data_IF_038750921869
#
_entry.id   IF_038750921869
#
_cell.length_a   1.000
_cell.length_b   1.000
_cell.length_c   1.000
_cell.angle_alpha   90.00
_cell.angle_beta   90.00
_cell.angle_gamma   90.00
#
_symmetry.space_group_name_H-M   'P 1'
#
loop_
_entity.id
_entity.type
_entity.pdbx_description
1 polymer ?
#
# COMPACT_ATOMS: atom_id res chain seq x y z
N UNK A 1 -15.59 14.72 9.58
CA UNK A 1 -14.28 14.18 9.23
C UNK A 1 -13.99 14.13 8.14
N UNK A 2 -13.14 15.25 7.29
CA UNK A 2 -12.30 14.92 6.31
C UNK A 2 -10.82 14.96 6.43
N UNK A 3 -10.76 13.89 6.13
CA UNK A 3 -8.72 13.48 6.57
C UNK A 3 -8.41 12.64 5.11
N UNK A 4 -8.61 12.10 4.52
CA UNK A 4 -8.28 11.17 3.43
C UNK A 4 -8.77 11.12 2.59
N UNK A 5 -8.37 11.42 1.28
CA UNK A 5 -8.76 11.48 0.12
C UNK A 5 -7.76 10.73 -0.84
N UNK A 6 -7.89 9.95 -2.13
CA UNK A 6 -7.35 9.38 -3.00
C UNK A 6 -7.80 10.06 -4.49
N UNK A 7 -6.26 9.94 -5.22
CA UNK A 7 -6.86 9.97 -6.35
C UNK A 7 -6.48 9.23 -7.53
N UNK A 8 -7.08 8.47 -8.65
CA UNK A 8 -6.80 7.53 -8.69
C UNK A 8 -6.36 7.72 -10.38
N UNK A 9 -5.74 6.73 -11.20
CA UNK A 9 -4.71 6.29 -12.13
C UNK A 9 -4.94 7.42 -13.31
N UNK A 10 -6.99 7.61 -13.47
CA UNK A 10 -7.20 8.92 -14.40
C UNK A 10 -7.10 10.26 -14.17
N UNK A 11 -6.84 10.57 -13.16
CA UNK A 11 -7.11 11.73 -12.50
C UNK A 11 -5.74 12.33 -12.27
N UNK A 12 -4.73 11.17 -12.27
CA UNK A 12 -3.37 11.56 -11.15
C UNK A 12 -2.39 11.61 -12.31
N UNK A 13 -2.24 13.14 -12.13
CA UNK A 13 -1.35 13.59 -13.39
C UNK A 13 0.21 13.19 -13.05
N UNK A 14 0.85 13.01 -14.44
CA UNK A 14 2.81 13.25 -14.63
C UNK A 14 3.29 14.00 -13.60
N UNK A 15 2.37 15.29 -13.50
CA UNK A 15 2.99 16.14 -12.51
C UNK A 15 2.98 15.68 -10.71
N UNK A 16 1.77 15.13 -10.73
CA UNK A 16 1.71 15.01 -9.11
C UNK A 16 2.68 13.61 -8.80
N UNK A 17 2.70 12.75 -9.75
CA UNK A 17 3.73 11.31 -9.94
C UNK A 17 5.14 11.93 -9.60
N UNK A 18 5.70 13.04 -10.11
CA UNK A 18 6.84 13.49 -10.37
C UNK A 18 7.20 14.25 -8.74
N UNK A 19 6.19 15.05 -8.60
CA UNK A 19 6.25 15.25 -7.02
C UNK A 19 6.03 14.10 -5.74
N UNK A 20 5.45 13.39 -6.24
CA UNK A 20 5.45 11.82 -4.89
C UNK A 20 6.71 11.18 -5.06
N UNK A 21 7.48 11.35 -6.44
CA UNK A 21 8.81 10.15 -5.95
C UNK A 21 9.98 11.33 -6.24
N UNK A 22 9.63 12.64 -6.13
CA UNK A 22 10.66 13.58 -5.44
C UNK A 22 10.91 13.51 -4.09
N UNK A 23 10.12 13.57 -3.70
CA UNK A 23 9.73 13.42 -2.07
C UNK A 23 9.77 12.07 -1.63
N UNK A 24 9.93 10.67 -2.14
CA UNK A 24 10.33 9.84 -1.90
C UNK A 24 11.53 9.41 -1.82
N UNK A 25 12.53 9.59 -3.05
CA UNK A 25 13.49 10.35 -3.19
C UNK A 25 14.34 10.99 -2.37
N UNK A 26 13.91 12.08 -1.23
CA UNK A 26 14.19 13.03 -0.31
C UNK A 26 14.46 12.28 0.68
N UNK A 27 13.20 11.05 0.89
CA UNK A 27 13.10 10.54 1.97
C UNK A 27 13.80 8.98 2.16
N UNK A 28 14.92 9.17 1.17
CA UNK A 28 15.80 8.22 0.38
C UNK A 28 14.96 6.42 0.99
N UNK A 29 14.28 6.14 0.18
CA UNK A 29 13.10 5.30 -0.28
C UNK A 29 13.02 4.80 -1.41
N UNK A 30 13.44 5.73 -2.31
CA UNK A 30 13.57 4.92 -3.94
C UNK A 30 13.77 3.73 -3.79
N UNK A 31 14.96 3.32 -3.44
CA UNK A 31 14.78 1.34 -3.66
C UNK A 31 13.68 0.61 -3.51
N UNK A 32 12.61 1.49 -2.26
CA UNK A 32 11.84 0.74 -1.63
C UNK A 32 10.37 0.39 -2.60
N UNK A 33 10.54 1.14 -4.02
CA UNK A 33 9.62 0.88 -4.81
C UNK A 33 10.18 -0.32 -6.01
N UNK A 34 11.11 0.03 -6.29
CA UNK A 34 11.27 -1.02 -7.44
C UNK A 34 12.76 -1.81 -6.74
N UNK A 35 12.94 -2.53 -6.14
CA UNK A 35 13.99 -3.37 -5.06
C UNK A 35 14.32 -4.25 -6.13
N UNK A 36 13.75 -4.97 -7.21
CA UNK A 36 13.99 -6.03 -8.05
C UNK A 36 14.47 -5.60 -9.66
N UNK A 37 14.84 -4.24 -9.85
CA UNK A 37 14.88 -3.27 -10.65
C UNK A 37 15.92 -2.76 -10.51
N UNK A 38 16.22 -1.76 -11.65
CA UNK A 38 17.56 -0.83 -11.50
C UNK A 38 16.95 0.69 -11.01
N UNK A 39 17.54 1.19 -10.38
CA UNK A 39 17.40 3.07 -10.21
C UNK A 39 16.43 3.53 -11.11
N UNK A 40 15.19 3.92 -10.14
CA UNK A 40 14.64 4.61 -11.65
C UNK A 40 14.75 6.34 -11.41
N UNK A 41 14.54 6.70 -12.21
CA UNK A 41 14.50 8.21 -12.34
C UNK A 41 12.84 8.88 -12.51
N UNK A 42 12.04 10.19 -12.18
CA UNK A 42 11.27 10.79 -12.24
C UNK A 42 10.39 10.32 -13.62
N UNK A 43 10.39 10.58 -14.64
CA UNK A 43 10.12 9.64 -16.01
C UNK A 43 10.26 8.69 -16.08
N UNK A 44 10.90 7.96 -15.65
CA UNK A 44 10.84 6.19 -16.05
C UNK A 44 10.17 5.68 -14.71
N UNK A 45 9.73 6.20 -13.60
CA UNK A 45 8.76 5.98 -12.44
C UNK A 45 7.35 6.62 -12.87
N UNK A 46 7.38 7.38 -13.66
CA UNK A 46 5.68 7.88 -14.54
C UNK A 46 5.71 7.11 -15.84
N UNK A 47 6.31 6.46 -16.05
CA UNK A 47 5.90 5.52 -17.11
C UNK A 47 5.67 4.12 -16.49
N UNK A 48 6.91 3.50 -15.95
CA UNK A 48 6.24 2.22 -15.12
C UNK A 48 4.52 2.34 -14.83
N UNK A 49 4.23 3.34 -13.72
CA UNK A 49 2.79 3.53 -13.28
C UNK A 49 1.80 3.95 -14.24
N UNK A 50 2.19 4.48 -15.68
CA UNK A 50 1.01 4.34 -16.91
C UNK A 50 1.27 3.23 -17.53
N UNK A 51 1.89 2.21 -17.46
CA UNK A 51 1.63 0.91 -17.81
C UNK A 51 0.33 0.33 -17.94
N UNK A 52 0.12 -0.18 -18.84
CA UNK A 52 -1.51 -1.35 -19.34
C UNK A 52 -0.88 -2.57 -17.80
N UNK A 53 -2.04 -2.50 -17.13
CA UNK A 53 -2.17 -3.49 -16.09
C UNK A 53 -1.65 -2.82 -14.26
N UNK A 54 -1.07 -1.87 -14.71
CA UNK A 54 -0.53 -0.96 -13.22
C UNK A 54 -1.49 -0.24 -13.02
N UNK A 55 -2.13 -0.14 -11.87
CA UNK A 55 -3.38 0.95 -11.32
C UNK A 55 -2.66 1.29 -10.19
N UNK A 56 -1.86 2.35 -10.35
CA UNK A 56 -2.23 3.33 -9.92
C UNK A 56 -2.95 4.48 -8.66
N UNK A 57 -2.86 4.50 -7.68
CA UNK A 57 -3.78 5.58 -6.68
C UNK A 57 -2.72 5.98 -5.78
N UNK A 58 -2.71 7.26 -5.49
CA UNK A 58 -2.54 8.51 -4.56
C UNK A 58 -3.38 8.40 -3.49
N UNK A 59 -2.69 8.44 -2.37
CA UNK A 59 -3.06 8.65 -0.53
C UNK A 59 -3.35 9.85 -0.20
N UNK A 60 -3.61 10.97 0.14
CA UNK A 60 -3.35 12.19 0.42
C UNK A 60 -3.98 11.94 1.83
N UNK A 61 -3.42 13.03 2.48
CA UNK A 61 -4.21 13.25 4.06
C UNK A 61 -4.08 14.85 3.93
N UNK A 62 -5.25 15.78 4.18
CA UNK A 62 -5.76 16.76 3.99
C UNK A 62 -5.04 17.83 2.86
N UNK A 63 -4.89 16.96 1.77
CA UNK A 63 -4.66 17.38 0.85
C UNK A 63 -2.38 17.78 0.48
N UNK A 64 -2.02 16.80 1.45
CA UNK A 64 -0.42 16.04 1.23
C UNK A 64 -0.29 14.64 1.39
N UNK A 65 0.54 14.28 -0.14
CA UNK A 65 0.68 13.21 -0.65
C UNK A 65 0.93 12.10 1.04
N UNK A 66 0.78 11.09 1.25
CA UNK A 66 1.56 10.50 2.22
C UNK A 66 1.64 8.84 1.66
N UNK A 67 0.97 8.09 1.15
CA UNK A 67 1.15 7.39 0.22
C UNK A 67 0.60 6.73 -1.37
N UNK A 68 1.87 5.85 -1.72
CA UNK A 68 0.85 5.55 -3.20
C UNK A 68 0.93 4.19 -3.20
N UNK A 69 0.02 3.83 -3.61
CA UNK A 69 -0.40 2.16 -4.19
C UNK A 69 -0.40 1.74 -5.39
N UNK A 70 -0.15 0.60 -5.90
CA UNK A 70 -0.19 0.33 -7.28
C UNK A 70 -0.62 -1.14 -7.10
N UNK A 71 -1.60 -1.83 -7.82
CA UNK A 71 -2.28 -3.03 -8.22
C UNK A 71 -1.32 -3.37 -9.39
N UNK A 72 -0.90 -5.05 -9.63
CA UNK A 72 -0.68 -5.49 -10.52
C UNK A 72 -1.17 -6.62 -10.72
N UNK A 73 -0.68 -7.59 -11.55
CA UNK A 73 -0.61 -8.75 -11.82
C UNK A 73 -2.36 -9.44 -11.41
N UNK A 74 -3.03 -9.30 -11.86
CA UNK A 74 -4.49 -9.56 -11.71
C UNK A 74 -4.76 -10.72 -12.15
N UNK A 75 -5.04 -12.28 -11.22
CA UNK A 75 -5.74 -13.22 -11.53
C UNK A 75 -6.75 -13.24 -10.95
N UNK A 76 -7.99 -13.33 -11.48
CA UNK A 76 -9.66 -13.59 -11.35
C UNK A 76 -9.59 -12.29 -10.22
N UNK A 77 -9.93 -12.43 -9.21
CA UNK A 77 -10.38 -11.16 -8.13
C UNK A 77 -9.13 -11.14 -7.36
N UNK A 78 -7.98 -11.44 -7.62
CA UNK A 78 -7.21 -11.23 -6.64
C UNK A 78 -6.07 -10.17 -7.80
N UNK A 79 -5.37 -9.35 -6.86
CA UNK A 79 -4.24 -9.11 -7.26
C UNK A 79 -2.87 -8.49 -6.64
N UNK A 80 -2.09 -8.68 -7.22
CA UNK A 80 -0.69 -8.34 -6.23
C UNK A 80 -0.69 -6.60 -5.87
N UNK A 81 -0.15 -6.21 -4.20
CA UNK A 81 -0.93 -4.73 -4.06
C UNK A 81 1.02 -4.83 -3.65
N UNK A 82 1.47 -2.72 -4.20
CA UNK A 82 2.07 -2.59 -3.93
C UNK A 82 2.29 -1.46 -3.27
N UNK A 83 2.92 -0.60 -2.22
CA UNK A 83 2.56 0.49 -1.45
C UNK A 83 3.91 1.06 -1.41
N UNK A 84 3.75 2.78 -1.78
CA UNK A 84 5.33 2.89 -0.97
C UNK A 84 4.83 4.54 0.19
N UNK A 85 5.47 4.29 1.40
CA UNK A 85 5.03 5.67 2.47
C UNK A 85 5.67 6.45 2.59
N UNK A 86 5.33 7.87 2.50
CA UNK A 86 6.40 9.23 2.57
C UNK A 86 6.37 9.08 4.54
N UNK A 87 7.38 9.65 4.80
CA UNK A 87 7.71 9.89 6.28
C UNK A 87 6.53 10.92 6.41
N UNK A 88 5.37 10.17 7.87
CA UNK A 88 4.23 10.22 8.56
C UNK A 88 4.57 11.25 9.71
N UNK A 89 5.82 11.04 10.16
CA UNK A 89 6.07 11.68 11.75
C UNK A 89 5.78 10.65 12.94
N UNK A 90 5.50 11.22 13.69
CA UNK A 90 4.59 10.46 15.34
C UNK A 90 3.23 10.53 15.14
N UNK A 91 2.27 11.40 14.10
CA UNK A 91 1.19 11.67 14.36
C UNK A 91 0.51 10.70 13.85
N UNK A 92 -0.67 10.44 14.93
CA UNK A 92 -1.91 10.05 15.24
C UNK A 92 -3.19 10.21 15.42
N UNK A 93 -3.38 9.61 14.43
CA UNK A 93 -5.68 9.99 14.11
C UNK A 93 -6.12 9.02 15.02
N UNK A 94 -7.55 9.62 15.00
CA UNK A 94 -8.69 8.70 15.54
C UNK A 94 -9.58 8.34 14.53
N UNK A 95 -8.85 6.83 14.81
CA UNK A 95 -10.26 6.19 14.05
C UNK A 95 -11.47 5.57 14.25
N UNK A 96 -12.71 5.30 13.99
CA UNK A 96 -14.20 4.70 14.54
C UNK A 96 -13.57 3.33 14.62
N UNK A 97 -13.34 2.75 15.45
CA UNK A 97 -13.29 1.29 15.75
C UNK A 97 -13.54 0.35 14.99
N UNK A 98 -15.09 0.49 14.15
CA UNK A 98 -16.02 -0.23 13.48
C UNK A 98 -15.01 0.17 12.03
N UNK A 99 -14.22 0.54 11.71
CA UNK A 99 -13.27 0.91 10.47
C UNK A 99 -12.37 0.27 10.76
N UNK A 100 -11.84 -0.74 11.37
CA UNK A 100 -10.72 -1.88 11.83
C UNK A 100 -11.20 -2.91 11.30
N UNK A 101 -10.30 -3.86 10.84
CA UNK A 101 -10.44 -5.15 10.69
C UNK A 101 -10.66 -5.60 12.27
N UNK A 102 -11.58 -7.02 12.26
CA UNK A 102 -11.59 -7.20 13.78
C UNK A 102 -10.26 -7.55 14.19
N UNK A 103 -9.46 -8.18 13.88
CA UNK A 103 -7.98 -8.71 13.76
C UNK A 103 -6.92 -7.87 14.63
N UNK A 104 -7.53 -6.42 14.67
CA UNK A 104 -7.01 -5.09 14.75
C UNK A 104 -7.69 -4.22 15.78
N UNK A 105 -8.86 -5.06 16.56
CA UNK A 105 -9.58 -3.91 16.92
C UNK A 105 -9.15 -4.09 18.82
N UNK A 106 -8.48 -3.56 19.50
CA UNK A 106 -8.42 -3.59 20.78
C UNK A 106 -9.14 -3.90 21.44
N UNK A 107 -8.80 -4.58 22.71
CA UNK A 107 -9.97 -4.97 23.46
C UNK A 107 -10.46 -3.59 24.18
N UNK A 108 -11.31 -3.23 24.66
CA UNK A 108 -12.07 -1.89 25.75
C UNK A 108 -13.05 -1.31 24.63
N UNK A 109 -14.27 -0.34 25.70
CA UNK A 109 -15.03 0.12 24.84
C UNK A 109 -14.92 1.31 24.44
N UNK A 110 -13.70 1.87 23.52
CA UNK A 110 -13.54 2.85 22.94
C UNK A 110 -14.27 2.68 22.00
N UNK A 111 -15.35 3.75 21.04
CA UNK A 111 -15.87 4.09 19.85
C UNK A 111 -14.44 4.25 18.80
N UNK A 112 -13.34 5.13 18.92
CA UNK A 112 -12.23 5.43 18.41
C UNK A 112 -11.24 4.44 19.19
N UNK A 113 -10.57 4.58 18.12
CA UNK A 113 -8.74 4.07 18.10
C UNK A 113 -7.59 4.85 17.75
N UNK A 114 -6.52 5.02 18.33
CA UNK A 114 -5.63 6.22 17.75
C UNK A 114 -4.49 5.36 16.89
N UNK A 115 -4.57 6.05 16.07
CA UNK A 115 -3.54 4.68 15.01
C UNK A 115 -2.28 5.55 14.43
N UNK A 116 -0.84 5.75 14.33
CA UNK A 116 -0.39 6.15 13.52
C UNK A 116 -1.10 6.55 12.23
N UNK A 117 -0.32 7.73 11.65
CA UNK A 117 -0.91 8.15 10.36
C UNK A 117 -0.58 6.92 9.14
N UNK A 118 0.58 6.37 9.09
CA UNK A 118 1.03 5.68 7.88
C UNK A 118 -0.15 4.19 7.73
N UNK A 119 -0.24 3.97 9.43
CA UNK A 119 -1.32 3.00 9.20
C UNK A 119 -2.90 2.93 8.76
N UNK A 120 -3.31 4.48 9.63
CA UNK A 120 -4.34 4.91 8.95
C UNK A 120 -4.48 5.10 7.37
N UNK A 121 -3.77 5.70 6.79
CA UNK A 121 -3.60 5.46 5.46
C UNK A 121 -3.38 4.13 4.94
N UNK A 122 -2.73 3.37 5.54
CA UNK A 122 -2.62 1.97 4.99
C UNK A 122 -3.75 0.90 4.96
N UNK A 123 -4.69 0.96 5.68
CA UNK A 123 -6.21 0.66 6.27
C UNK A 123 -7.02 1.30 4.83
N UNK A 124 -7.01 2.66 5.02
CA UNK A 124 -7.73 3.29 3.99
C UNK A 124 -7.24 3.18 2.29
N UNK A 125 -6.32 3.20 1.74
CA UNK A 125 -5.50 2.67 0.70
C UNK A 125 -5.86 0.92 0.55
N UNK A 126 -6.03 -0.14 1.29
CA UNK A 126 -6.08 -1.21 1.09
C UNK A 126 -7.85 -1.06 1.04
N UNK A 127 -8.33 -0.53 1.94
CA UNK A 127 -9.88 -0.44 2.00
C UNK A 127 -10.34 0.04 0.39
N UNK A 128 -10.14 1.18 0.13
CA UNK A 128 -10.05 1.14 -1.31
C UNK A 128 -9.61 0.21 -2.14
N UNK A 129 -8.39 -0.21 -2.43
CA UNK A 129 -8.41 -1.79 -3.02
C UNK A 129 -9.56 -2.97 -3.48
N UNK A 130 -9.49 -3.26 -2.43
CA UNK A 130 -10.36 -4.36 -2.01
C UNK A 130 -12.09 -3.81 -2.37
N UNK A 131 -12.70 -2.52 -2.53
CA UNK A 131 -13.84 -2.17 -1.82
C UNK A 131 -14.02 -0.97 -2.99
N UNK A 132 -13.13 -0.57 -3.74
CA UNK A 132 -13.49 0.28 -4.91
C UNK A 132 -12.93 0.80 -6.11
N UNK A 133 -11.81 -0.30 -6.61
CA UNK A 133 -11.34 -0.60 -7.58
C UNK A 133 -12.14 0.01 -9.09
N UNK A 134 -12.87 1.42 -9.24
CA UNK A 134 -13.30 1.55 -10.33
C UNK A 134 -12.85 1.18 -11.71
N UNK A 135 -11.71 0.94 -12.37
CA UNK A 135 -11.56 0.82 -13.34
C UNK A 135 -11.64 -0.70 -13.97
N UNK A 136 -11.76 -1.60 -13.00
CA UNK A 136 -11.78 -2.99 -13.27
C UNK A 136 -13.43 -3.69 -13.48
N UNK A 137 -14.07 -2.94 -12.92
CA UNK A 137 -16.00 -3.14 -13.07
C UNK A 137 -16.26 -4.15 -12.23
N UNK A 138 -14.95 -4.56 -11.15
CA UNK A 138 -15.68 -5.90 -10.29
C UNK A 138 -14.72 -5.60 -8.78
N UNK A 139 -15.29 -6.36 -7.63
CA UNK A 139 -14.50 -5.96 -6.49
C UNK A 139 -13.49 -7.16 -6.58
N UNK A 140 -12.00 -7.01 -5.85
CA UNK A 140 -11.14 -7.61 -5.72
C UNK A 140 -11.32 -8.64 -4.12
N UNK A 141 -11.63 -9.91 -4.42
CA UNK A 141 -11.75 -10.44 -3.22
C UNK A 141 -10.50 -10.55 -2.17
N UNK A 142 -8.70 -10.65 -2.77
CA UNK A 142 -7.54 -11.16 -1.72
C UNK A 142 -6.79 -9.99 -2.92
N UNK A 143 -6.16 -9.28 -1.94
CA UNK A 143 -4.72 -8.64 -2.26
C UNK A 143 -3.57 -9.34 -1.59
N UNK A 144 -2.54 -9.81 -2.86
CA UNK A 144 -1.43 -10.30 -2.44
C UNK A 144 -0.37 -9.32 -2.68
N UNK A 145 0.70 -9.73 -1.18
CA UNK A 145 1.63 -9.29 -1.12
C UNK A 145 2.94 -10.17 -1.55
N UNK A 146 3.95 -9.33 -1.86
CA UNK A 146 5.23 -10.42 -1.72
C UNK A 146 6.33 -9.59 -1.14
N UNK A 147 7.19 -9.72 -0.25
CA UNK A 147 8.23 -9.28 1.11
C UNK A 147 9.04 -9.96 1.06
N UNK A 148 10.29 -9.12 -0.14
CA UNK A 148 11.60 -10.16 0.63
C UNK A 148 11.85 -10.39 2.52
N UNK A 149 12.20 -11.47 2.77
CA UNK A 149 12.45 -11.45 4.39
C UNK A 149 12.99 -10.84 4.90
N UNK A 150 14.11 -10.47 4.09
CA UNK A 150 15.49 -9.59 4.64
C UNK A 150 14.56 -7.95 4.63
N UNK A 151 13.40 -7.73 3.98
CA UNK A 151 12.98 -6.41 4.71
C UNK A 151 11.88 -6.49 6.14
N UNK A 152 12.72 -6.56 7.15
CA UNK A 152 11.75 -7.07 8.34
C UNK A 152 10.92 -5.49 8.62
N UNK A 153 11.64 -4.67 8.50
CA UNK A 153 10.41 -3.33 8.36
C UNK A 153 8.72 -3.33 7.77
N UNK A 154 9.29 -3.75 6.62
CA UNK A 154 8.00 -3.86 5.69
C UNK A 154 7.32 -5.15 6.11
N UNK A 155 8.04 -6.05 6.74
CA UNK A 155 7.09 -7.31 7.21
C UNK A 155 6.09 -6.80 8.13
N UNK A 156 7.10 -6.47 9.39
CA UNK A 156 6.63 -6.03 10.49
C UNK A 156 5.47 -5.50 9.97
N UNK A 157 5.46 -4.24 9.46
CA UNK A 157 4.29 -3.03 9.20
C UNK A 157 3.26 -3.68 8.72
N UNK A 158 3.33 -4.86 7.26
CA UNK A 158 2.00 -5.18 7.19
C UNK A 158 1.59 -6.57 8.05
N UNK A 159 2.08 -6.69 8.42
CA UNK A 159 1.66 -8.08 9.85
C UNK A 159 1.35 -6.78 10.71
N UNK A 160 1.33 -5.63 11.31
CA UNK A 160 0.61 -4.92 11.84
C UNK A 160 -0.66 -4.29 11.18
N UNK A 161 -0.65 -4.23 9.80
CA UNK A 161 -2.12 -4.39 9.13
C UNK A 161 -3.00 -5.29 9.60
N UNK A 162 -3.11 -6.61 9.73
CA UNK A 162 -3.54 -7.80 9.57
C UNK A 162 -3.40 -8.32 8.45
N UNK A 163 -2.19 -8.38 7.71
CA UNK A 163 -1.90 -9.82 6.66
C UNK A 163 -1.96 -10.94 7.39
N UNK A 164 -2.55 -11.62 6.30
CA UNK A 164 -2.15 -13.34 6.72
C UNK A 164 -0.97 -13.68 6.17
N UNK A 165 0.00 -14.08 6.78
CA UNK A 165 1.38 -14.77 6.11
C UNK A 165 0.54 -16.28 5.53
N UNK A 166 1.33 -16.72 4.36
CA UNK A 166 1.27 -18.56 3.63
C UNK A 166 2.60 -18.83 3.46
N UNK A 167 3.50 -18.69 3.14
CA UNK A 167 4.42 -19.02 2.73
C UNK A 167 6.19 -17.79 2.97
N UNK A 168 6.99 -18.39 2.90
CA UNK A 168 8.28 -17.94 2.70
C UNK A 168 9.06 -19.24 1.55
N UNK A 169 9.07 -18.60 0.64
CA UNK A 169 9.48 -19.17 -0.83
C UNK A 169 11.00 -18.60 -1.33
N UNK A 170 11.76 -19.75 -1.18
CA UNK A 170 13.19 -19.29 -1.61
C UNK A 170 13.44 -18.83 -3.07
N UNK A 171 14.06 -17.81 -3.24
CA UNK A 171 14.57 -17.16 -4.44
C UNK A 171 13.15 -16.36 -5.18
N UNK A 172 12.54 -16.24 -4.35
CA UNK A 172 11.13 -15.43 -5.03
C UNK A 172 10.88 -13.78 -5.40
N UNK A 173 12.49 -13.60 -4.57
CA UNK A 173 12.58 -11.90 -4.26
C UNK A 173 14.12 -11.82 -4.75
N UNK A 174 14.36 -10.82 -6.37
CA UNK A 174 15.06 -10.74 -6.63
C UNK A 174 15.71 -9.47 -5.75
N UNK A 175 16.81 -9.03 -5.62
CA UNK A 175 17.37 -7.96 -5.46
C UNK A 175 18.39 -7.42 -5.91
N UNK A 176 17.87 -6.11 -6.92
CA UNK A 176 19.18 -5.75 -7.71
C UNK A 176 20.33 -5.53 -7.54
N UNK A 177 20.28 -4.64 -6.62
CA UNK A 177 21.30 -3.88 -6.16
C UNK A 177 22.52 -5.13 -5.30
N UNK A 178 22.19 -5.72 -4.86
CA UNK A 178 22.86 -7.61 -4.53
C UNK A 178 23.29 -8.31 -5.36
N UNK A 179 22.50 -8.30 -6.44
CA UNK A 179 22.67 -9.26 -7.61
C UNK A 179 22.31 -10.83 -7.12
N UNK A 180 21.29 -10.58 -6.20
CA UNK A 180 20.72 -12.11 -5.70
C UNK A 180 19.52 -12.17 -5.32
N UNK A 181 19.01 -13.52 -5.52
CA UNK A 181 17.54 -14.03 -5.07
C UNK A 181 17.70 -14.24 -3.80
N UNK A 182 16.65 -13.74 -2.60
CA UNK A 182 15.96 -13.99 -1.64
C UNK A 182 14.78 -14.51 -1.72
N UNK A 183 14.83 -15.28 -0.23
CA UNK A 183 13.24 -16.00 0.09
C UNK A 183 12.45 -14.74 0.16
N UNK A 184 11.09 -14.66 -0.40
CA UNK A 184 10.32 -13.68 -0.19
C UNK A 184 9.11 -14.10 0.33
N UNK A 185 8.76 -13.54 1.44
CA UNK A 185 6.95 -13.31 1.87
C UNK A 185 6.08 -13.38 1.44
N UNK A 186 4.75 -14.76 1.17
CA UNK A 186 3.64 -14.14 0.69
C UNK A 186 2.48 -14.01 1.75
N UNK A 187 2.06 -12.65 1.61
CA UNK A 187 1.07 -12.50 2.55
C UNK A 187 -0.03 -11.73 2.30
N UNK A 188 -1.38 -11.69 2.42
CA UNK A 188 -2.84 -11.46 1.66
C UNK A 188 -3.64 -10.79 2.46
N UNK A 189 -4.37 -9.93 2.43
CA UNK A 189 -5.33 -8.88 2.79
C UNK A 189 -6.89 -9.33 1.83
N UNK A 190 -7.78 -10.07 3.06
CA UNK A 190 -8.69 -10.54 2.22
C UNK A 190 -10.07 -9.55 2.64
N UNK A 191 -10.95 -9.29 1.61
CA UNK A 191 -12.17 -8.30 1.75
C UNK A 191 -12.93 -8.43 2.77
N UNK A 192 -13.06 -9.93 3.52
CA UNK A 192 -13.91 -9.78 4.39
C UNK A 192 -12.65 -9.48 5.88
N UNK A 193 -11.85 -9.85 6.00
CA UNK A 193 -11.10 -8.80 7.00
C UNK A 193 -10.81 -7.41 6.51
N UNK A 194 -11.07 -7.04 5.43
CA UNK A 194 -10.80 -5.62 5.46
C UNK A 194 -12.09 -4.79 5.52
N UNK A 195 -13.07 -4.04 7.08
CA UNK A 195 -14.19 -3.82 6.68
C UNK A 195 -14.55 -2.53 5.10
N UNK A 196 -15.33 -2.58 4.71
CA UNK A 196 -15.67 -2.08 3.36
C UNK A 196 -15.51 -0.31 4.53
N UNK A 197 -15.49 -0.24 5.67
CA UNK A 197 -15.85 1.43 6.18
C UNK A 197 -14.19 1.89 6.30
N UNK A 198 -13.32 1.16 6.30
CA UNK A 198 -11.91 1.42 5.86
C UNK A 198 -11.84 2.37 4.90
N UNK A 199 -12.23 1.83 3.80
CA UNK A 199 -12.28 2.95 2.26
C UNK A 199 -12.83 4.53 3.02
N UNK A 200 -13.31 4.89 4.35
CA UNK A 200 -13.92 6.24 4.26
C UNK A 200 -13.79 6.73 5.94
N UNK A 201 -12.63 5.99 5.99
CA UNK A 201 -11.68 6.77 6.97
C UNK A 201 -11.06 8.46 6.62
#
# INVERSE_FOLDING_TARGET
MGGFSRIYKADLSDRQLMAFWELVQAAGRGRSIGFDRPPMDGPAFCRFLRRPGVHPWLVAWRGMPVALYYLTDFQGRSAHVHFCFLPCGTRRLAVPRKALPEALRPAGASPHVRLPLARAAALFGLGAALWEVPEQGFRLDTLIGITPQSNRSALAFVRSLGAREHASVPGLCWLYDARRNVPGIITTFDREAVPQRAAGI
#
